data_IF_129561536204
#
_entry.id   IF_129561536204
#
_cell.length_a   1.000
_cell.length_b   1.000
_cell.length_c   1.000
_cell.angle_alpha   90.00
_cell.angle_beta   90.00
_cell.angle_gamma   90.00
#
_symmetry.space_group_name_H-M   'P 1'
#
loop_
_entity.id
_entity.type
_entity.pdbx_description
1 polymer ?
#
# COMPACT_ATOMS: atom_id res chain seq x y z
N UNK A 1 30.64 2.57 0.54
CA UNK A 1 29.35 2.24 0.41
C UNK A 1 28.94 2.96 -0.51
N UNK A 2 27.98 2.95 -0.98
CA UNK A 2 27.13 3.69 -1.79
C UNK A 2 26.63 4.73 -1.33
N UNK A 3 25.76 6.03 -1.72
CA UNK A 3 25.19 6.67 -0.98
C UNK A 3 23.33 6.25 -0.85
N UNK A 4 23.14 5.36 -1.64
CA UNK A 4 21.97 4.71 -1.86
C UNK A 4 21.90 3.26 -1.59
N UNK A 5 21.46 2.48 -1.08
CA UNK A 5 21.13 1.30 -0.80
C UNK A 5 20.39 0.43 -2.02
N UNK A 6 21.39 0.20 -3.18
CA UNK A 6 20.71 -0.39 -4.03
C UNK A 6 19.42 -1.32 -3.67
N UNK A 7 19.48 -1.99 -2.79
CA UNK A 7 18.55 -2.82 -2.70
C UNK A 7 17.27 -2.35 -1.75
N UNK A 8 17.26 -1.07 -1.37
CA UNK A 8 15.64 -0.63 -1.03
C UNK A 8 15.44 0.49 -2.41
N UNK A 9 16.92 0.51 -3.22
CA UNK A 9 16.43 1.57 -4.66
C UNK A 9 15.67 0.28 -5.71
N UNK A 10 16.31 -0.81 -5.85
CA UNK A 10 15.43 -1.35 -6.58
C UNK A 10 14.14 -2.04 -6.03
N UNK A 11 13.27 -2.16 -4.46
CA UNK A 11 11.89 -2.26 -3.80
C UNK A 11 11.56 -1.00 -4.20
N UNK A 12 11.91 0.39 -4.24
CA UNK A 12 10.92 1.36 -4.33
C UNK A 12 10.70 1.27 -6.23
N UNK A 13 11.52 1.04 -6.81
CA UNK A 13 11.44 0.50 -8.24
C UNK A 13 10.50 -0.69 -8.38
N UNK A 14 10.56 -1.48 -8.03
CA UNK A 14 8.98 -2.86 -8.12
C UNK A 14 7.67 -1.86 -7.43
N UNK A 15 7.91 -1.24 -6.27
CA UNK A 15 6.68 -1.03 -5.65
C UNK A 15 6.13 -0.07 -6.66
N UNK A 16 6.89 1.14 -6.98
CA UNK A 16 6.50 1.76 -8.45
C UNK A 16 5.54 1.37 -9.85
N UNK A 17 6.48 -0.28 -9.83
CA UNK A 17 5.62 -0.82 -11.21
C UNK A 17 4.31 -1.66 -10.93
N UNK A 18 4.42 -2.14 -9.19
CA UNK A 18 2.98 -2.26 -8.77
C UNK A 18 2.28 -1.40 -9.19
N UNK A 19 2.10 -0.12 -8.38
CA UNK A 19 1.09 1.10 -8.90
C UNK A 19 0.77 0.94 -9.89
N UNK A 20 2.13 1.28 -11.19
CA UNK A 20 1.40 1.38 -12.13
C UNK A 20 0.51 0.14 -12.82
N UNK A 21 1.08 -0.97 -12.45
CA UNK A 21 -0.01 -2.47 -12.59
C UNK A 21 -1.42 -2.37 -12.16
N UNK A 22 -1.53 -1.69 -11.44
CA UNK A 22 -2.89 -1.56 -10.48
C UNK A 22 -3.71 -0.60 -11.13
N UNK A 23 -3.06 0.66 -11.20
CA UNK A 23 -3.28 2.13 -12.33
C UNK A 23 -4.23 1.42 -13.46
N UNK A 24 -3.25 0.82 -14.71
CA UNK A 24 -3.53 0.11 -15.47
C UNK A 24 -4.64 -0.51 -15.57
N UNK A 25 -4.67 -1.97 -14.66
CA UNK A 25 -5.61 -2.94 -14.32
C UNK A 25 -6.91 -1.99 -14.33
N UNK A 26 -7.18 -1.52 -13.44
CA UNK A 26 -8.29 -0.68 -13.16
C UNK A 26 -9.05 0.54 -14.18
N UNK A 27 -8.33 0.82 -14.84
CA UNK A 27 -8.76 1.41 -16.37
C UNK A 27 -8.67 0.14 -17.44
N UNK A 28 -8.03 -0.32 -17.44
CA UNK A 28 -8.72 -1.64 -18.45
C UNK A 28 -9.97 -2.05 -18.16
N UNK A 29 -10.27 -2.48 -16.60
CA UNK A 29 -11.17 -3.09 -16.32
C UNK A 29 -12.82 -1.94 -16.40
N UNK A 30 -12.68 -1.07 -16.50
CA UNK A 30 -13.41 -0.12 -16.30
C UNK A 30 -13.37 0.06 -18.21
N UNK A 31 -12.97 0.01 -19.01
CA UNK A 31 -13.17 0.08 -20.62
C UNK A 31 -13.81 -0.96 -20.88
N UNK A 32 -13.12 -2.23 -20.46
CA UNK A 32 -14.03 -3.60 -20.61
C UNK A 32 -15.48 -3.89 -20.25
N UNK A 33 -15.55 -2.89 -19.07
CA UNK A 33 -16.90 -2.82 -18.37
C UNK A 33 -17.79 -1.82 -19.60
N UNK A 34 -17.36 -1.21 -19.93
CA UNK A 34 -18.06 -0.14 -21.10
C UNK A 34 -18.61 -1.00 -22.21
N UNK A 35 -17.22 -1.59 -22.29
CA UNK A 35 -17.92 -2.51 -23.82
C UNK A 35 -18.58 -3.56 -23.36
N UNK A 36 -19.27 -4.08 -22.45
CA UNK A 36 -19.66 -5.33 -22.08
C UNK A 36 -21.14 -4.75 -22.10
N UNK A 37 -21.29 -3.23 -21.59
CA UNK A 37 -22.42 -2.79 -21.55
C UNK A 37 -22.97 -2.58 -23.03
N UNK A 38 -22.30 -1.67 -23.68
CA UNK A 38 -21.96 -2.10 -25.60
C UNK A 38 -22.55 -2.93 -25.94
N UNK A 39 -22.15 -3.82 -26.24
CA UNK A 39 -22.81 -5.16 -26.74
C UNK A 39 -24.08 -5.69 -25.81
N UNK A 40 -23.89 -5.55 -25.18
CA UNK A 40 -25.38 -5.64 -23.77
C UNK A 40 -26.61 -4.92 -24.55
N UNK A 41 -26.06 -3.59 -25.01
CA UNK A 41 -27.53 -2.73 -25.78
C UNK A 41 -28.35 -2.94 -26.89
N UNK A 42 -27.45 -3.70 -27.81
CA UNK A 42 -28.01 -4.66 -29.10
C UNK A 42 -28.42 -6.04 -28.71
N UNK A 43 -28.39 -6.63 -27.16
CA UNK A 43 -29.09 -7.83 -26.96
C UNK A 43 -30.61 -7.74 -26.51
N UNK A 44 -31.34 -8.68 -26.26
CA UNK A 44 -32.53 -8.68 -25.72
C UNK A 44 -32.53 -8.15 -24.42
N UNK A 45 -33.29 -7.83 -23.69
CA UNK A 45 -34.06 -6.80 -22.56
C UNK A 45 -33.40 -7.61 -21.76
N UNK A 46 -33.27 -8.78 -20.89
CA UNK A 46 -32.79 -9.36 -20.27
C UNK A 46 -31.25 -9.31 -19.99
N UNK A 47 -30.23 -9.67 -20.95
CA UNK A 47 -29.10 -9.44 -21.23
C UNK A 47 -28.63 -7.87 -21.23
N UNK A 48 -29.59 -7.16 -21.93
CA UNK A 48 -28.79 -5.66 -21.82
C UNK A 48 -28.84 -5.40 -19.97
N UNK A 49 -30.02 -5.77 -19.43
CA UNK A 49 -30.57 -4.89 -18.26
C UNK A 49 -29.37 -5.63 -17.48
N UNK A 50 -28.69 -6.83 -17.11
CA UNK A 50 -28.04 -7.17 -16.54
C UNK A 50 -26.41 -7.68 -16.67
N UNK A 51 -25.91 -6.66 -17.99
CA UNK A 51 -25.26 -6.11 -18.45
C UNK A 51 -25.13 -4.71 -18.17
N UNK A 52 -25.95 -3.99 -17.94
CA UNK A 52 -25.82 -2.36 -17.63
C UNK A 52 -25.50 -2.37 -16.44
N UNK A 53 -25.77 -3.24 -14.99
CA UNK A 53 -26.17 -3.35 -13.99
C UNK A 53 -24.68 -4.13 -13.22
N UNK A 54 -23.72 -4.93 -14.40
CA UNK A 54 -22.28 -5.41 -14.31
C UNK A 54 -21.44 -4.54 -14.55
N UNK A 55 -22.04 -3.68 -15.20
CA UNK A 55 -20.89 -2.57 -15.49
C UNK A 55 -20.54 -1.67 -13.93
N UNK A 56 -21.71 -1.09 -13.66
CA UNK A 56 -22.30 -0.30 -12.57
C UNK A 56 -21.21 -0.71 -11.69
N UNK A 57 -21.52 -2.26 -11.34
CA UNK A 57 -20.48 -3.27 -10.18
C UNK A 57 -19.23 -3.25 -10.71
N UNK A 58 -18.50 -3.20 -12.19
CA UNK A 58 -17.35 -2.90 -12.30
C UNK A 58 -16.47 -1.32 -12.09
N UNK A 59 -17.50 -0.73 -12.54
CA UNK A 59 -17.00 0.55 -11.49
C UNK A 59 -16.90 0.83 -10.54
N UNK A 60 -17.87 0.14 -9.47
CA UNK A 60 -17.19 0.00 -8.31
C UNK A 60 -15.78 -0.50 -8.12
N UNK A 61 -15.53 -1.87 -8.88
CA UNK A 61 -14.15 -2.52 -8.97
C UNK A 61 -12.84 -1.32 -8.58
N UNK A 62 -13.73 -0.85 -9.69
CA UNK A 62 -12.37 0.50 -10.52
C UNK A 62 -12.09 1.45 -9.58
N UNK A 63 -13.22 1.80 -8.74
CA UNK A 63 -13.13 2.72 -7.32
C UNK A 63 -12.30 2.04 -6.37
N UNK A 64 -12.66 0.72 -5.94
CA UNK A 64 -12.10 0.07 -4.90
C UNK A 64 -10.25 -0.10 -5.30
N UNK A 65 -9.86 -0.29 -6.59
CA UNK A 65 -8.54 -0.48 -6.82
C UNK A 65 -7.26 0.70 -7.11
N UNK A 66 -8.22 1.76 -7.08
CA UNK A 66 -7.96 3.40 -6.76
C UNK A 66 -7.58 3.66 -5.53
N UNK A 67 -8.87 2.92 -4.85
CA UNK A 67 -8.35 2.94 -2.70
C UNK A 67 -6.90 2.12 -2.62
N UNK A 68 -7.26 0.73 -3.07
CA UNK A 68 -5.68 0.21 -2.92
C UNK A 68 -4.81 0.42 -3.56
N UNK A 69 -4.54 1.35 -4.76
CA UNK A 69 -3.45 2.19 -5.13
C UNK A 69 -2.96 2.96 -3.77
N UNK A 70 -3.82 3.70 -3.77
CA UNK A 70 -3.68 5.32 -2.30
C UNK A 70 -2.84 4.59 -1.35
N UNK A 71 -3.47 2.72 -0.68
CA UNK A 71 -2.45 1.99 0.10
C UNK A 71 -0.95 2.29 -0.05
N UNK A 72 -1.07 1.70 -1.56
CA UNK A 72 0.09 1.45 -1.86
C UNK A 72 1.15 2.76 -2.17
N UNK A 73 0.82 3.61 -2.49
CA UNK A 73 1.30 4.90 -2.04
C UNK A 73 1.93 5.51 -1.08
N UNK A 74 1.29 5.30 0.17
CA UNK A 74 1.25 5.84 1.33
C UNK A 74 2.70 4.56 1.83
N UNK A 75 2.26 3.23 1.37
CA UNK A 75 3.84 2.61 2.04
C UNK A 75 5.02 3.28 1.12
N UNK A 76 4.57 3.00 -0.39
CA UNK A 76 6.11 3.54 -0.60
C UNK A 76 6.52 5.04 -0.43
N UNK A 77 5.92 5.97 -0.21
CA UNK A 77 6.39 7.16 0.37
C UNK A 77 7.15 7.09 1.62
N UNK A 78 6.84 5.37 2.66
CA UNK A 78 7.59 5.14 3.62
C UNK A 78 8.83 5.12 3.34
N UNK A 79 8.99 4.05 2.19
CA UNK A 79 9.70 3.37 1.97
C UNK A 79 11.40 4.93 1.48
N UNK A 80 10.22 5.85 0.52
CA UNK A 80 11.18 6.73 -0.04
C UNK A 80 11.76 7.60 1.15
N UNK A 81 11.14 7.85 2.35
CA UNK A 81 11.24 8.66 3.51
C UNK A 81 12.39 8.05 4.52
N UNK A 82 12.75 6.05 4.41
CA UNK A 82 13.70 5.74 5.15
C UNK A 82 15.02 6.31 3.89
N UNK A 83 14.63 5.87 2.71
CA UNK A 83 15.68 5.76 1.76
C UNK A 83 16.37 7.52 1.75
N UNK A 84 15.73 8.45 1.73
CA UNK A 84 16.33 9.73 2.23
C UNK A 84 16.96 9.90 3.56
N UNK A 85 16.40 9.55 4.52
CA UNK A 85 17.31 9.25 5.99
C UNK A 85 18.25 8.62 5.80
N UNK A 86 18.84 7.51 4.51
CA UNK A 86 19.71 7.01 4.19
C UNK A 86 21.14 7.70 3.97
N UNK A 87 20.16 8.51 2.47
CA UNK A 87 21.13 9.42 2.03
C UNK A 87 22.20 10.80 3.11
N UNK A 88 20.56 11.20 3.91
CA UNK A 88 21.34 12.40 4.74
C UNK A 88 22.33 11.78 6.15
N UNK A 89 22.20 10.57 5.96
CA UNK A 89 23.08 9.78 7.14
C UNK A 89 24.15 9.64 6.44
N UNK A 90 24.54 9.46 5.41
CA UNK A 90 25.46 8.85 4.88
C UNK A 90 26.35 10.30 4.36
N UNK A 91 25.97 10.96 4.35
CA UNK A 91 26.76 12.43 3.84
C UNK A 91 27.46 12.76 5.37
N UNK A 92 26.63 12.91 6.73
CA UNK A 92 27.06 13.17 7.42
C UNK A 92 28.63 11.93 7.94
N UNK A 93 28.13 10.85 7.46
CA UNK A 93 29.48 9.80 7.75
C UNK A 93 30.34 10.60 6.72
N UNK A 94 30.09 11.00 5.36
CA UNK A 94 31.13 11.41 4.81
C UNK A 94 32.20 12.72 5.24
N UNK A 95 30.94 13.78 6.01
CA UNK A 95 31.62 14.52 6.67
C UNK A 95 32.56 14.27 7.66
N UNK A 96 32.49 13.38 8.40
CA UNK A 96 33.32 12.66 9.46
C UNK A 96 34.10 12.39 9.10
N UNK A 97 34.57 11.47 7.91
CA UNK A 97 35.47 10.70 7.11
C UNK A 97 36.10 11.86 6.69
N UNK A 98 36.10 13.14 6.39
CA UNK A 98 36.66 13.66 5.46
C UNK A 98 37.87 14.74 6.80
N UNK A 99 36.57 14.85 7.85
CA UNK A 99 37.55 15.73 9.19
C UNK A 99 38.34 14.32 9.76
N UNK A 100 38.34 13.12 9.81
CA UNK A 100 39.46 12.25 10.42
C UNK A 100 40.51 12.29 9.39
N UNK A 101 40.45 12.53 7.93
CA UNK A 101 41.73 12.65 7.20
C UNK A 101 42.03 13.71 7.10
N UNK A 102 41.59 14.76 7.26
CA UNK A 102 42.54 16.47 7.75
C UNK A 102 43.27 15.86 9.23
N UNK A 103 42.58 15.82 10.01
CA UNK A 103 43.28 14.81 11.44
C UNK A 103 44.12 14.42 10.73
N UNK A 104 44.20 13.14 10.28
CA UNK A 104 45.31 12.34 10.10
C UNK A 104 46.37 12.68 9.37
N UNK A 105 46.12 13.83 8.14
CA UNK A 105 47.09 14.45 7.25
C UNK A 105 47.85 15.54 8.56
N UNK A 106 46.86 16.01 9.41
CA UNK A 106 47.92 16.96 10.38
C UNK A 106 48.94 16.48 11.28
N UNK A 107 48.29 15.15 11.81
CA UNK A 107 49.52 14.25 12.59
C UNK A 107 50.70 13.98 12.24
N UNK A 108 50.31 13.46 10.38
CA UNK A 108 51.60 12.82 9.72
C UNK A 108 52.76 14.12 9.85
N UNK A 109 52.09 15.12 9.33
CA UNK A 109 52.79 16.36 8.76
C UNK A 109 53.49 17.26 9.97
N UNK A 110 53.50 16.55 11.08
CA UNK A 110 53.66 17.48 12.83
C UNK A 110 52.83 18.39 12.76
N UNK A 111 52.23 18.92 12.04
CA UNK A 111 51.32 20.35 12.31
C UNK A 111 50.23 20.21 13.52
N UNK A 112 49.87 21.67 13.97
CA UNK A 112 48.96 22.14 15.43
C UNK A 112 47.87 21.28 14.89
N UNK A 113 47.07 20.38 15.39
CA UNK A 113 46.33 19.31 15.18
C UNK A 113 44.49 18.84 16.38
N UNK A 114 44.86 20.15 17.41
CA UNK A 114 44.31 19.78 19.07
C UNK A 114 42.96 20.49 18.72
N UNK A 115 42.77 21.42 17.44
CA UNK A 115 41.15 22.25 16.99
C UNK A 115 40.88 20.73 15.90
N UNK A 116 41.51 19.83 15.49
CA UNK A 116 40.83 19.22 14.69
C UNK A 116 40.52 17.68 15.42
N UNK A 117 41.16 17.56 16.19
CA UNK A 117 40.80 16.60 17.20
C UNK A 117 39.32 16.82 17.76
N UNK A 118 39.17 18.00 18.38
CA UNK A 118 37.80 18.36 19.08
C UNK A 118 36.94 18.36 17.69
N UNK A 119 37.01 19.06 16.47
CA UNK A 119 36.16 19.05 15.81
C UNK A 119 36.05 17.73 15.59
N UNK A 120 36.62 16.86 14.85
CA UNK A 120 35.98 15.35 14.32
C UNK A 120 35.94 14.43 16.34
N UNK A 121 36.21 14.64 17.31
CA UNK A 121 34.78 14.41 18.38
C UNK A 121 33.45 14.65 18.38
N UNK A 122 33.66 16.36 18.03
CA UNK A 122 31.89 17.24 17.85
C UNK A 122 31.01 16.17 16.58
N UNK A 123 32.00 15.79 15.21
CA UNK A 123 30.94 15.36 14.08
C UNK A 123 30.76 13.85 14.32
N UNK A 124 31.48 13.51 15.41
CA UNK A 124 31.59 11.83 15.24
C UNK A 124 30.19 11.74 16.86
N UNK A 125 29.94 12.35 17.38
CA UNK A 125 29.04 12.31 18.51
C UNK A 125 27.48 12.80 17.79
N UNK A 126 27.50 13.57 16.23
CA UNK A 126 26.53 14.08 15.97
C UNK A 126 26.31 12.65 14.49
N UNK A 127 26.96 12.32 14.22
CA UNK A 127 27.09 10.99 13.73
C UNK A 127 26.07 9.85 14.25
N UNK A 128 27.16 9.79 15.81
CA UNK A 128 26.25 8.61 16.85
C UNK A 128 24.87 8.90 16.88
N UNK A 129 24.60 10.08 17.15
CA UNK A 129 22.83 10.85 17.72
C UNK A 129 22.42 10.49 15.95
N UNK A 130 22.57 10.97 14.86
CA UNK A 130 21.58 10.27 13.88
C UNK A 130 21.59 9.12 13.14
N UNK A 131 22.79 7.81 13.71
CA UNK A 131 22.31 6.49 13.70
C UNK A 131 21.34 6.38 14.44
N UNK A 132 21.51 6.44 15.82
CA UNK A 132 20.42 6.14 16.48
C UNK A 132 19.07 6.24 16.14
N UNK A 133 18.68 7.67 15.68
CA UNK A 133 17.56 8.53 15.62
C UNK A 133 17.29 7.95 14.26
N UNK A 134 18.08 7.73 13.32
CA UNK A 134 17.75 6.77 11.82
C UNK A 134 16.51 5.30 12.10
N UNK A 135 17.82 4.58 12.75
CA UNK A 135 17.73 3.23 13.61
C UNK A 135 16.20 3.12 14.20
N UNK A 136 15.56 4.26 14.48
CA UNK A 136 14.89 4.37 15.19
C UNK A 136 13.41 4.80 14.45
N UNK A 137 13.48 5.83 13.23
CA UNK A 137 12.76 6.23 12.01
C UNK A 137 12.50 5.31 11.50
N UNK A 138 13.66 4.09 10.50
CA UNK A 138 13.51 3.00 9.70
C UNK A 138 12.27 2.22 10.38
N UNK A 139 12.95 2.01 11.22
CA UNK A 139 11.98 0.69 12.28
C UNK A 139 10.46 1.23 12.29
N UNK A 140 9.57 2.70 12.93
CA UNK A 140 8.54 3.01 12.96
C UNK A 140 8.14 3.34 11.42
N UNK A 141 8.88 3.98 10.42
CA UNK A 141 8.63 3.95 9.39
C UNK A 141 7.73 2.85 8.55
N UNK A 142 9.39 1.70 8.92
CA UNK A 142 8.44 0.51 7.91
C UNK A 142 7.21 -0.47 8.49
N UNK A 143 7.43 -0.30 9.91
CA UNK A 143 6.51 -0.36 10.62
C UNK A 143 5.05 0.18 9.85
N UNK A 144 4.74 1.18 10.22
CA UNK A 144 3.69 2.57 9.58
C UNK A 144 3.14 2.28 8.70
N UNK A 145 4.46 2.10 7.47
CA UNK A 145 4.10 1.21 6.03
C UNK A 145 3.34 0.63 6.04
N UNK A 146 4.12 -0.81 6.83
CA UNK A 146 3.19 -2.01 6.40
C UNK A 146 1.72 -2.45 6.82
N UNK A 147 1.51 -1.61 8.19
CA UNK A 147 0.46 -1.44 9.09
C UNK A 147 -0.65 -1.17 7.88
N UNK A 148 -0.51 -0.15 7.17
CA UNK A 148 -0.93 1.39 6.52
C UNK A 148 -1.56 0.11 4.86
N UNK A 149 -0.69 -0.71 3.99
CA UNK A 149 -0.33 -1.74 3.59
C UNK A 149 -1.74 -2.62 3.63
N UNK A 150 -1.63 -3.29 4.59
CA UNK A 150 -2.20 -5.05 4.89
C UNK A 150 -3.75 -4.15 5.62
N UNK A 151 -3.88 -3.28 5.85
CA UNK A 151 -5.32 -2.68 5.79
C UNK A 151 -5.88 -2.16 4.53
N UNK A 152 -5.02 -2.25 3.90
CA UNK A 152 -5.44 -1.25 2.71
C UNK A 152 -5.97 -3.09 1.87
N UNK A 153 -5.30 -3.59 2.17
CA UNK A 153 -6.04 -5.07 1.49
C UNK A 153 -6.67 -5.29 2.48
N UNK A 154 -6.55 -5.95 3.49
CA UNK A 154 -8.05 -6.36 4.46
C UNK A 154 -9.13 -5.34 4.19
N UNK A 155 -9.07 -4.33 4.07
CA UNK A 155 -10.39 -3.14 2.89
C UNK A 155 -11.04 -3.83 1.83
N UNK A 156 -9.67 -3.84 0.82
CA UNK A 156 -9.68 -4.28 -0.55
C UNK A 156 -11.16 -5.86 -0.59
N UNK A 157 -10.15 -6.99 0.37
CA UNK A 157 -10.68 -8.04 0.61
C UNK A 157 -12.07 -8.08 0.64
N UNK A 158 -12.36 -7.27 2.11
CA UNK A 158 -13.78 -7.43 1.87
C UNK A 158 -14.71 -6.75 0.63
N UNK A 159 -14.57 -5.61 0.40
CA UNK A 159 -15.50 -5.25 -0.98
C UNK A 159 -15.17 -6.46 -2.12
N UNK A 160 -14.24 -6.82 -2.07
CA UNK A 160 -14.01 -7.92 -3.69
C UNK A 160 -14.67 -8.60 -3.38
N UNK A 161 -15.09 -9.75 -1.63
CA UNK A 161 -15.73 -11.07 -1.24
C UNK A 161 -17.39 -10.09 -1.52
N UNK A 162 -17.86 -9.20 -1.54
CA UNK A 162 -19.12 -8.48 -1.65
C UNK A 162 -19.47 -8.34 -3.65
N UNK A 163 -18.22 -7.59 -3.95
CA UNK A 163 -18.64 -7.78 -5.52
C UNK A 163 -18.71 -9.26 -6.30
N UNK A 164 -17.80 -10.22 -5.75
CA UNK A 164 -18.24 -11.75 -6.12
C UNK A 164 -19.21 -12.01 -5.82
N UNK A 165 -19.92 -12.00 -4.48
CA UNK A 165 -21.40 -12.68 -4.03
C UNK A 165 -21.99 -11.70 -4.63
N UNK A 166 -22.67 -10.74 -4.63
CA UNK A 166 -23.42 -10.01 -5.40
C UNK A 166 -23.31 -10.03 -7.44
N UNK A 167 -22.15 -10.34 -7.80
CA UNK A 167 -22.13 -10.61 -9.06
C UNK A 167 -22.59 -11.59 -9.80
N UNK A 168 -21.94 -12.90 -8.91
CA UNK A 168 -23.08 -13.95 -8.85
C UNK A 168 -24.00 -14.36 -8.69
N UNK A 169 -24.91 -13.54 -8.26
CA UNK A 169 -26.58 -13.49 -8.16
C UNK A 169 -27.00 -12.42 -8.97
N UNK A 170 -26.52 -11.58 -9.53
CA UNK A 170 -26.68 -10.60 -10.24
C UNK A 170 -26.87 -12.04 -12.14
N UNK A 171 -25.60 -12.28 -12.33
CA UNK A 171 -25.51 -13.47 -13.22
C UNK A 171 -26.73 -14.36 -13.21
N UNK A 172 -26.97 -14.80 -12.04
CA UNK A 172 -27.80 -15.95 -11.98
C UNK A 172 -29.38 -15.18 -12.07
N UNK A 173 -29.56 -14.10 -12.69
CA UNK A 173 -30.79 -13.76 -13.14
C UNK A 173 -30.96 -13.50 -14.21
N UNK A 174 -29.98 -14.20 -14.88
CA UNK A 174 -29.93 -14.30 -16.61
C UNK A 174 -30.71 -15.61 -16.73
N UNK A 175 -32.08 -15.48 -17.73
CA UNK A 175 -32.78 -16.72 -18.04
C UNK A 175 -32.43 -17.43 -18.68
N UNK A 176 -32.48 -18.83 -17.90
CA UNK A 176 -31.96 -20.26 -18.71
C UNK A 176 -33.34 -21.08 -19.11
N UNK A 177 -32.58 -21.77 -20.45
CA UNK A 177 -33.55 -22.40 -21.35
C UNK A 177 -33.61 -22.63 -22.53
N UNK A 178 -34.37 -23.87 -23.40
CA UNK A 178 -34.15 -23.50 -24.97
C UNK A 178 -35.35 -23.36 -25.66
N UNK A 179 -35.18 -22.26 -26.70
CA UNK A 179 -36.01 -22.02 -26.93
C UNK A 179 -36.35 -22.81 -28.45
N UNK A 180 -37.90 -23.14 -28.13
CA UNK A 180 -37.83 -23.96 -29.55
C UNK A 180 -37.84 -23.11 -30.69
N UNK A 181 -37.59 -23.66 -31.88
CA UNK A 181 -37.27 -22.84 -32.98
C UNK A 181 -38.89 -22.29 -33.66
N UNK A 182 -38.40 -20.96 -33.71
CA UNK A 182 -40.16 -20.02 -34.38
C UNK A 182 -40.53 -19.29 -32.83
N UNK A 183 -40.58 -20.15 -31.91
CA UNK A 183 -41.15 -19.26 -30.69
C UNK A 183 -40.24 -18.12 -30.69
N UNK A 184 -41.15 -16.64 -30.13
CA UNK A 184 -40.00 -15.66 -29.10
C UNK A 184 -39.99 -15.76 -28.13
N UNK A 185 -39.24 -15.12 -27.54
CA UNK A 185 -38.67 -15.34 -26.53
C UNK A 185 -39.41 -14.56 -25.48
N UNK A 186 -39.71 -15.12 -24.28
CA UNK A 186 -40.77 -14.85 -23.00
C UNK A 186 -40.32 -13.11 -23.07
N UNK A 187 -41.20 -12.26 -22.25
CA UNK A 187 -41.29 -11.16 -21.89
C UNK A 187 -40.40 -10.78 -20.43
N UNK A 188 -39.52 -10.09 -20.65
CA UNK A 188 -38.14 -10.07 -19.28
C UNK A 188 -39.44 -9.19 -18.31
N UNK A 189 -38.80 -9.93 -17.27
CA UNK A 189 -39.69 -9.25 -15.91
C UNK A 189 -38.25 -8.68 -14.89
N UNK A 190 -37.51 -9.13 -14.99
CA UNK A 190 -36.47 -9.66 -13.72
C UNK A 190 -36.12 -7.89 -13.52
N UNK A 191 -36.37 -6.76 -14.15
CA UNK A 191 -35.96 -5.61 -13.82
C UNK A 191 -35.62 -4.90 -12.39
N UNK A 192 -36.76 -4.83 -11.91
CA UNK A 192 -36.99 -5.09 -10.08
C UNK A 192 -36.49 -5.79 -9.30
N UNK A 193 -35.50 -7.26 -9.67
CA UNK A 193 -35.02 -7.74 -9.10
C UNK A 193 -33.73 -7.26 -9.06
N UNK A 194 -33.35 -7.09 -10.35
CA UNK A 194 -31.91 -6.59 -10.41
C UNK A 194 -31.65 -5.16 -9.70
N UNK A 195 -32.29 -4.35 -9.87
CA UNK A 195 -32.27 -3.08 -9.54
C UNK A 195 -31.97 -3.12 -7.75
N UNK A 196 -33.23 -4.33 -6.99
CA UNK A 196 -32.98 -4.54 -5.74
C UNK A 196 -31.23 -5.14 -5.57
N UNK A 197 -30.81 -6.14 -6.46
CA UNK A 197 -29.80 -7.20 -5.80
C UNK A 197 -28.79 -5.95 -6.56
N UNK A 198 -28.85 -4.61 -6.76
CA UNK A 198 -27.53 -3.57 -6.97
C UNK A 198 -27.87 -2.44 -5.64
N UNK A 199 -29.06 -2.76 -5.55
CA UNK A 199 -29.73 -1.45 -4.16
C UNK A 199 -28.95 -1.99 -2.79
N UNK A 200 -29.08 -3.25 -2.82
CA UNK A 200 -28.31 -4.18 -1.84
C UNK A 200 -26.49 -4.21 -1.89
N UNK A 201 -26.26 -4.66 -2.76
CA UNK A 201 -24.66 -4.48 -3.16
C UNK A 201 -23.86 -3.06 -2.70
N UNK A 202 -24.96 -2.10 -3.43
CA UNK A 202 -24.14 -0.48 -2.72
C UNK A 202 -24.46 0.05 -1.32
N UNK A 203 -25.19 -0.65 -0.85
CA UNK A 203 -25.85 -0.43 0.75
C UNK A 203 -24.57 -1.34 1.65
N UNK A 204 -23.89 -2.48 1.07
CA UNK A 204 -23.42 -3.26 2.07
C UNK A 204 -21.90 -3.08 1.66
N UNK A 205 -21.72 -2.40 -0.01
CA UNK A 205 -20.49 -2.28 -0.22
C UNK A 205 -20.20 -0.83 0.63
N UNK A 206 -21.25 0.20 0.94
CA UNK A 206 -20.92 1.57 1.81
C UNK A 206 -20.78 0.70 3.20
N UNK A 207 -21.67 -0.02 3.82
CA UNK A 207 -21.52 -0.33 5.09
C UNK A 207 -19.91 -0.63 5.62
N UNK A 208 -18.86 -1.54 4.67
CA UNK A 208 -18.12 -2.23 4.88
C UNK A 208 -16.92 -0.51 4.48
N UNK A 209 -17.58 0.16 4.05
CA UNK A 209 -16.36 1.20 3.65
C UNK A 209 -16.53 2.42 4.78
N UNK A 210 -17.75 2.71 5.64
CA UNK A 210 -18.11 2.75 6.85
C UNK A 210 -17.11 2.37 8.00
N UNK A 211 -17.18 1.47 8.37
CA UNK A 211 -16.32 0.20 8.94
C UNK A 211 -14.44 0.86 8.85
N UNK A 212 -14.40 1.38 9.83
CA UNK A 212 -13.01 1.16 10.56
C UNK A 212 -12.52 0.01 10.94
N UNK A 213 -11.28 -0.54 9.85
CA UNK A 213 -10.40 -1.45 10.68
C UNK A 213 -11.11 -1.73 12.27
N UNK A 214 -11.46 -2.50 13.50
CA UNK A 214 -11.15 -2.28 14.21
C UNK A 214 -9.88 -3.73 14.53
N UNK A 215 -8.90 -2.68 14.30
CA UNK A 215 -7.33 -3.68 14.91
C UNK A 215 -7.71 -3.57 16.48
N UNK A 216 -8.41 -4.49 16.94
CA UNK A 216 -7.72 -5.68 18.37
C UNK A 216 -6.70 -5.51 18.45
N UNK A 217 -6.03 -4.69 19.24
CA UNK A 217 -4.72 -4.66 19.84
C UNK A 217 -4.29 -6.16 20.56
N UNK A 218 -4.16 -7.55 20.20
CA UNK A 218 -3.94 -8.02 20.87
C UNK A 218 -2.69 -7.67 21.80
N UNK A 219 -2.86 -7.65 22.77
CA UNK A 219 -2.02 -7.44 24.04
C UNK A 219 -1.31 -8.55 24.33
N UNK A 220 -0.55 -9.10 23.45
CA UNK A 220 0.55 -9.93 23.39
C UNK A 220 1.84 -9.77 23.41
N UNK A 221 2.44 -7.98 23.43
CA UNK A 221 3.45 -8.10 23.54
C UNK A 221 3.80 -7.15 24.65
N UNK A 222 3.03 -7.09 25.72
CA UNK A 222 3.17 -6.63 27.50
C UNK A 222 4.19 -7.32 28.15
N UNK A 223 5.20 -7.88 27.59
CA UNK A 223 5.97 -8.48 28.76
C UNK A 223 7.80 -8.61 28.22
N UNK A 224 7.99 -7.33 27.24
CA UNK A 224 9.42 -7.24 27.08
C UNK A 224 9.53 -5.79 27.39
N UNK A 225 9.13 -4.98 28.36
CA UNK A 225 9.80 -3.91 29.40
C UNK A 225 9.99 -3.99 30.39
N UNK A 226 9.98 -4.36 31.11
CA UNK A 226 10.67 -4.06 32.67
C UNK A 226 12.19 -5.01 32.95
N UNK A 227 12.57 -5.45 32.16
CA UNK A 227 14.67 -5.90 32.35
C UNK A 227 15.46 -5.20 32.08
N UNK A 228 15.33 -3.65 30.95
CA UNK A 228 16.35 -2.98 30.86
C UNK A 228 16.97 -1.36 31.76
N UNK A 229 16.56 -1.62 32.66
CA UNK A 229 17.40 -0.82 34.09
C UNK A 229 17.63 -1.33 35.06
N UNK A 230 18.96 -2.09 34.74
CA UNK A 230 19.86 -2.51 36.14
C UNK A 230 21.07 -1.53 35.78
N UNK A 231 21.65 -0.83 36.49
CA UNK A 231 22.86 -0.33 36.18
C UNK A 231 24.07 -1.64 36.55
N UNK A 232 25.03 -1.32 35.15
CA UNK A 232 25.97 -2.43 35.49
C UNK A 232 26.93 -2.19 36.81
N UNK A 233 27.21 -3.04 38.09
CA UNK A 233 27.83 -2.65 38.75
C UNK A 233 29.41 -3.57 38.38
N UNK A 234 30.23 -3.37 38.37
CA UNK A 234 31.70 -4.27 37.74
C UNK A 234 31.84 -4.45 39.43
N UNK A 235 32.42 -6.48 39.10
CA UNK A 235 33.34 -6.75 40.04
C UNK A 235 34.77 -6.69 40.49
N UNK A 236 35.40 -5.96 41.40
CA UNK A 236 36.35 -5.69 41.87
C UNK A 236 37.54 -5.21 41.01
#
# INVERSE_FOLDING_TARGET
MNAVDPLLANLLHEEKDVLKGLANFAKEKGEASKFLALWGNVEHADIKDICDRVRDMFEELQNMLVALSTGYSIYRDKLKDINKGAEDLHVQQQKLRSCQDKLAHAIKSKKPHEHLQVEVAVVEKEVLEMVAGFESSKRALLKEGLESQFESFQCFGKQLVILGTFGKHMTSQIPQGKLAAGQELPLYKGNETTKRVFSDFTKELNDVRSKKPVVKRNSTLGSISETANKPYTAPL
#
